data_IF_692807224149
#
_entry.id   IF_692807224149
#
_cell.length_a   1.000
_cell.length_b   1.000
_cell.length_c   1.000
_cell.angle_alpha   90.00
_cell.angle_beta   90.00
_cell.angle_gamma   90.00
#
_symmetry.space_group_name_H-M   'P 1'
#
loop_
_entity.id
_entity.type
_entity.pdbx_description
1 polymer ?
#
# COMPACT_ATOMS: atom_id res chain seq x y z
N UNK A 1 8.76 3.59 -16.67
CA UNK A 1 9.38 2.27 -16.57
C UNK A 1 8.04 1.36 -16.68
N UNK A 2 7.87 0.19 -17.38
CA UNK A 2 6.90 -1.02 -17.49
C UNK A 2 7.02 -1.90 -16.84
N UNK A 3 6.26 -2.67 -16.22
CA UNK A 3 6.13 -4.03 -15.63
C UNK A 3 6.06 -5.10 -17.03
N UNK A 4 6.64 -5.97 -17.38
CA UNK A 4 6.12 -7.14 -18.59
C UNK A 4 5.58 -8.36 -17.58
N UNK A 5 4.40 -8.57 -17.99
CA UNK A 5 3.60 -9.95 -17.07
C UNK A 5 3.37 -11.00 -18.32
N UNK A 6 3.67 -12.45 -17.91
CA UNK A 6 2.45 -13.21 -18.77
C UNK A 6 1.01 -13.41 -18.34
N UNK A 7 0.39 -13.25 -19.45
CA UNK A 7 -1.40 -13.54 -19.10
C UNK A 7 -1.18 -14.54 -17.48
N UNK A 8 -1.07 -15.53 -17.46
CA UNK A 8 -0.95 -16.42 -16.82
C UNK A 8 -0.41 -16.54 -15.19
N UNK A 9 0.24 -14.81 -15.15
CA UNK A 9 1.14 -14.93 -13.93
C UNK A 9 0.21 -14.45 -12.74
N UNK A 10 0.39 -15.11 -11.46
CA UNK A 10 -0.63 -15.60 -10.14
C UNK A 10 -1.12 -14.44 -9.78
N UNK A 11 -0.92 -13.29 -9.94
CA UNK A 11 -0.68 -12.12 -9.55
C UNK A 11 -2.83 -11.58 -10.52
N UNK A 12 -2.81 -11.89 -11.54
CA UNK A 12 -4.03 -11.59 -12.28
C UNK A 12 -5.33 -12.39 -12.21
N UNK A 13 -4.98 -13.57 -11.15
CA UNK A 13 -5.57 -14.63 -11.30
C UNK A 13 -6.14 -14.79 -9.81
N UNK A 14 -5.01 -14.93 -8.93
CA UNK A 14 -5.23 -15.26 -7.33
C UNK A 14 -5.19 -13.99 -6.29
N UNK A 15 -4.48 -12.59 -6.93
CA UNK A 15 -4.24 -11.66 -6.30
C UNK A 15 -3.07 -11.66 -5.35
N UNK A 16 -2.34 -12.51 -5.51
CA UNK A 16 -1.54 -12.92 -4.45
C UNK A 16 -0.54 -11.19 -4.71
N UNK A 17 -0.36 -11.06 -3.72
CA UNK A 17 0.18 -9.29 -3.96
C UNK A 17 0.04 -8.51 -2.73
N UNK A 18 1.06 -7.79 -2.08
CA UNK A 18 0.81 -7.32 -0.98
C UNK A 18 1.88 -5.85 -1.32
N UNK A 19 1.30 -4.88 -0.61
CA UNK A 19 1.94 -3.57 -0.66
C UNK A 19 2.30 -2.26 0.63
N UNK A 20 3.60 -1.72 0.36
CA UNK A 20 3.10 -0.75 1.96
C UNK A 20 3.03 0.68 1.00
N UNK A 21 2.77 1.72 2.14
CA UNK A 21 2.61 3.18 1.82
C UNK A 21 3.41 3.83 3.22
N UNK A 22 4.38 4.62 2.66
CA UNK A 22 4.91 5.42 3.65
C UNK A 22 5.37 6.37 3.16
N UNK A 23 6.36 8.00 3.32
CA UNK A 23 6.09 8.92 3.00
C UNK A 23 7.62 9.54 3.17
N UNK A 24 8.23 10.59 2.58
CA UNK A 24 9.40 11.08 2.69
C UNK A 24 9.29 12.69 2.69
N UNK A 25 9.62 13.30 3.74
CA UNK A 25 9.14 14.78 4.13
C UNK A 25 10.94 15.53 4.35
N UNK A 26 10.17 17.13 3.80
CA UNK A 26 11.89 18.29 3.60
C UNK A 26 10.96 18.67 5.28
N UNK A 27 12.06 18.78 5.84
CA UNK A 27 11.84 19.29 7.38
C UNK A 27 12.58 20.94 7.38
N UNK A 28 12.08 21.31 8.20
CA UNK A 28 12.69 23.29 8.33
C UNK A 28 13.60 23.26 7.79
N UNK A 29 15.33 22.19 8.43
CA UNK A 29 16.04 22.42 8.28
C UNK A 29 16.85 21.80 6.18
N UNK A 30 15.51 21.37 5.87
CA UNK A 30 16.15 21.04 4.39
C UNK A 30 16.76 19.70 4.80
N UNK A 31 16.21 18.65 5.59
CA UNK A 31 16.54 17.53 5.41
C UNK A 31 15.37 16.56 4.98
N UNK A 32 15.84 15.62 4.38
CA UNK A 32 14.77 14.76 3.72
C UNK A 32 14.76 13.91 4.96
N UNK A 33 13.17 13.26 5.56
CA UNK A 33 13.45 12.11 6.60
C UNK A 33 12.25 11.10 6.20
N UNK A 34 12.07 9.77 6.97
CA UNK A 34 10.93 8.83 6.69
C UNK A 34 10.46 8.92 8.19
N UNK A 35 9.24 8.48 8.27
CA UNK A 35 9.01 7.73 9.41
C UNK A 35 8.73 6.41 9.47
N UNK A 36 9.87 6.34 10.70
CA UNK A 36 9.36 4.56 11.02
C UNK A 36 9.11 3.47 9.86
N UNK A 37 10.02 3.38 9.20
CA UNK A 37 10.23 2.51 7.75
C UNK A 37 10.52 0.65 8.22
N UNK A 38 11.33 1.05 9.73
CA UNK A 38 11.02 -0.48 10.25
C UNK A 38 10.06 -1.42 10.40
N UNK A 39 9.04 -0.45 10.70
CA UNK A 39 7.30 -0.57 11.01
C UNK A 39 6.69 -1.17 9.41
N UNK A 40 6.78 -0.34 8.82
CA UNK A 40 6.25 -0.87 7.10
C UNK A 40 7.38 -2.02 6.86
N UNK A 41 8.56 -2.54 7.01
CA UNK A 41 9.25 -3.49 6.77
C UNK A 41 8.94 -4.86 7.77
N UNK A 42 8.65 -4.28 8.79
CA UNK A 42 7.65 -5.54 10.12
C UNK A 42 6.89 -6.10 9.14
N UNK A 43 5.36 -5.04 8.68
CA UNK A 43 4.34 -5.44 8.06
C UNK A 43 4.58 -6.14 6.82
N UNK A 44 5.26 -5.77 6.04
CA UNK A 44 5.50 -6.46 4.70
C UNK A 44 5.89 -7.38 5.26
N UNK A 45 6.87 -8.14 5.59
CA UNK A 45 7.32 -9.39 6.31
C UNK A 45 6.17 -10.62 6.12
N UNK A 46 5.50 -9.81 7.50
CA UNK A 46 4.21 -10.78 8.27
C UNK A 46 3.02 -11.05 7.05
N UNK A 47 2.99 -10.31 6.41
CA UNK A 47 2.53 -9.89 5.33
C UNK A 47 2.60 -11.10 4.40
N UNK A 48 3.67 -10.42 3.83
CA UNK A 48 3.86 -11.59 2.82
C UNK A 48 3.75 -12.97 3.29
N UNK A 49 4.33 -13.56 4.67
CA UNK A 49 4.44 -14.66 4.93
C UNK A 49 3.13 -15.45 5.24
N UNK A 50 2.23 -14.44 5.50
CA UNK A 50 0.22 -15.18 5.48
C UNK A 50 0.24 -15.25 4.32
N UNK A 51 0.79 -14.68 2.96
CA UNK A 51 0.30 -14.99 1.58
C UNK A 51 0.92 -15.94 0.87
N UNK A 52 1.87 -16.79 1.37
CA UNK A 52 2.58 -17.77 1.08
C UNK A 52 3.75 -17.02 -0.44
N UNK A 53 4.31 -16.24 0.27
CA UNK A 53 5.54 -15.05 -0.48
C UNK A 53 6.88 -14.94 0.44
N UNK A 54 7.41 -14.93 -0.42
CA UNK A 54 8.80 -14.62 0.35
C UNK A 54 9.08 -13.62 1.04
N UNK A 55 9.15 -13.82 2.30
CA UNK A 55 9.16 -12.79 3.18
C UNK A 55 10.69 -11.93 3.23
N UNK A 56 10.68 -10.79 2.50
CA UNK A 56 11.79 -10.08 2.09
C UNK A 56 12.40 -9.46 3.56
N UNK A 57 13.77 -9.91 3.80
CA UNK A 57 14.63 -9.24 4.99
C UNK A 57 14.39 -7.65 5.18
N UNK A 58 13.55 -7.15 6.14
CA UNK A 58 13.51 -6.19 7.00
C UNK A 58 14.43 -5.17 6.61
N UNK A 59 15.58 -5.13 6.96
CA UNK A 59 17.05 -4.72 6.68
C UNK A 59 17.21 -3.88 5.39
N UNK A 60 17.20 -4.87 4.35
CA UNK A 60 17.26 -5.09 3.25
C UNK A 60 15.97 -3.94 3.03
N UNK A 61 14.88 -4.38 3.27
CA UNK A 61 13.36 -3.31 2.66
C UNK A 61 13.79 -1.70 3.24
N UNK A 62 13.95 -1.32 4.41
CA UNK A 62 14.76 0.19 4.66
C UNK A 62 15.97 0.37 3.93
N UNK A 63 16.64 -0.11 3.81
CA UNK A 63 17.71 0.02 2.92
C UNK A 63 17.26 0.26 1.22
N UNK A 64 16.43 -0.56 0.59
CA UNK A 64 15.97 -0.04 -0.64
C UNK A 64 14.96 1.04 -0.80
N UNK A 65 14.19 1.21 0.62
CA UNK A 65 13.50 2.27 0.79
C UNK A 65 14.55 4.03 0.67
N UNK A 66 15.48 3.71 1.51
CA UNK A 66 16.26 4.54 1.81
C UNK A 66 17.11 5.59 0.43
N UNK A 67 17.46 4.40 -0.60
CA UNK A 67 17.95 4.47 -1.58
C UNK A 67 17.39 4.83 -2.33
N UNK A 68 15.76 4.21 -2.76
CA UNK A 68 14.35 4.60 -3.37
C UNK A 68 14.55 6.24 -3.80
N UNK A 69 14.40 6.67 -2.10
CA UNK A 69 14.54 8.19 -1.93
C UNK A 69 15.29 8.89 -2.46
N UNK A 70 16.92 8.31 -1.58
CA UNK A 70 18.00 8.78 -2.51
C UNK A 70 17.78 9.48 -3.93
N UNK A 71 18.04 8.32 -4.47
CA UNK A 71 18.13 8.38 -6.16
C UNK A 71 16.67 9.33 -6.42
N UNK A 72 15.61 9.51 -5.86
CA UNK A 72 14.54 10.49 -6.17
C UNK A 72 14.56 11.95 -5.20
N UNK A 73 15.55 12.03 -4.72
CA UNK A 73 16.00 13.35 -3.66
C UNK A 73 15.04 14.81 -4.03
N UNK A 74 15.35 14.81 -5.37
CA UNK A 74 14.85 16.18 -6.22
C UNK A 74 13.30 16.25 -6.44
N UNK A 75 12.71 15.13 -6.08
CA UNK A 75 11.31 14.66 -6.21
C UNK A 75 10.33 14.78 -4.96
N UNK A 76 11.15 14.97 -3.65
CA UNK A 76 10.73 15.55 -2.31
C UNK A 76 10.27 16.91 -2.26
N UNK A 77 8.92 17.05 -1.92
CA UNK A 77 8.60 18.11 -2.08
C UNK A 77 8.72 19.17 -0.94
N UNK A 78 9.31 20.89 -1.05
CA UNK A 78 9.85 21.59 -0.14
C UNK A 78 8.63 21.72 1.32
N UNK A 79 9.42 21.68 1.81
CA UNK A 79 8.68 21.98 3.61
C UNK A 79 7.83 24.07 3.42
N UNK A 80 6.69 22.94 4.29
CA UNK A 80 5.75 24.18 4.30
C UNK A 80 4.82 23.76 3.11
N UNK A 81 4.85 23.02 2.08
CA UNK A 81 4.05 22.96 0.81
C UNK A 81 2.74 22.13 1.53
N UNK A 82 2.59 21.72 2.67
CA UNK A 82 2.24 19.92 3.11
C UNK A 82 1.73 19.35 2.53
N UNK A 83 2.83 19.38 0.69
CA UNK A 83 2.86 17.84 0.27
C UNK A 83 3.91 17.12 0.42
N UNK A 84 4.26 15.84 0.39
CA UNK A 84 5.10 14.67 0.56
C UNK A 84 5.47 13.75 -0.65
N UNK A 85 6.44 13.16 -0.74
CA UNK A 85 6.68 12.04 -1.90
C UNK A 85 6.41 10.81 -0.94
N UNK A 86 5.37 10.16 -1.62
CA UNK A 86 4.35 8.73 -1.17
C UNK A 86 5.67 7.77 -2.13
N UNK A 87 5.48 6.78 -1.24
CA UNK A 87 6.72 5.67 -1.19
C UNK A 87 5.94 4.47 -1.46
N UNK A 88 5.89 3.60 -2.37
CA UNK A 88 4.86 2.62 -2.51
C UNK A 88 5.59 1.69 -2.86
N UNK A 89 6.39 0.71 -1.71
CA UNK A 89 6.72 -0.85 -1.65
C UNK A 89 5.85 -1.30 -2.09
N UNK A 90 5.94 -2.74 -2.88
CA UNK A 90 5.14 -3.73 -3.40
C UNK A 90 5.70 -4.94 -4.04
N UNK A 91 4.86 -5.95 -3.85
CA UNK A 91 5.68 -7.20 -4.04
C UNK A 91 4.16 -8.35 -4.90
N UNK A 92 4.60 -8.88 -5.81
CA UNK A 92 3.53 -9.57 -6.52
C UNK A 92 4.15 -10.95 -7.26
N UNK A 93 3.25 -12.40 -6.98
CA UNK A 93 3.63 -12.92 -7.65
C UNK A 93 3.67 -12.77 -9.43
N UNK A 94 4.64 -13.26 -9.65
CA UNK A 94 4.75 -12.97 -11.13
C UNK A 94 5.33 -13.97 -12.45
N UNK A 95 5.39 -15.32 -11.26
CA UNK A 95 5.41 -16.48 -12.27
C UNK A 95 4.22 -16.93 -12.96
N UNK A 96 3.96 -17.75 -13.91
CA UNK A 96 2.69 -18.55 -14.17
C UNK A 96 2.07 -19.53 -13.23
N UNK A 97 0.97 -19.13 -12.74
CA UNK A 97 0.49 -19.88 -11.75
C UNK A 97 -0.93 -20.04 -12.14
N UNK A 98 -1.52 -21.16 -13.12
CA UNK A 98 -2.97 -21.63 -12.93
C UNK A 98 -3.67 -22.44 -12.17
N UNK A 99 -4.20 -22.23 -11.02
CA UNK A 99 -4.74 -23.21 -9.64
C UNK A 99 -4.21 -22.28 -8.69
N UNK A 100 -4.50 -22.79 -7.83
CA UNK A 100 -4.56 -21.99 -6.32
C UNK A 100 -3.35 -22.82 -5.63
N UNK A 101 -2.01 -22.35 -5.84
CA UNK A 101 -0.76 -22.27 -5.56
C UNK A 101 -0.15 -20.96 -5.04
N UNK A 102 0.89 -20.95 -4.45
CA UNK A 102 2.21 -19.83 -4.35
C UNK A 102 2.78 -19.88 -6.07
N UNK A 103 2.89 -18.43 -6.37
CA UNK A 103 3.51 -18.53 -7.70
C UNK A 103 5.41 -18.84 -7.48
N UNK A 104 5.47 -19.25 -8.58
CA UNK A 104 6.57 -20.14 -8.89
C UNK A 104 8.15 -18.46 -8.79
N UNK A 105 7.59 -17.83 -8.56
CA UNK A 105 8.42 -16.54 -8.76
C UNK A 105 7.36 -15.35 -8.48
N UNK A 106 8.58 -14.19 -8.06
CA UNK A 106 8.05 -12.80 -7.47
C UNK A 106 8.62 -12.00 -7.78
N UNK A 107 8.10 -10.64 -7.78
CA UNK A 107 8.81 -9.27 -8.11
C UNK A 107 8.52 -8.29 -6.74
N UNK A 108 9.61 -8.11 -6.50
CA UNK A 108 9.25 -6.48 -5.38
C UNK A 108 10.09 -5.80 -6.27
N UNK A 109 9.42 -4.46 -6.19
CA UNK A 109 9.24 -3.06 -6.17
C UNK A 109 9.48 -2.14 -5.58
N UNK A 110 9.83 -0.96 -5.87
CA UNK A 110 9.23 0.29 -5.16
C UNK A 110 8.97 1.45 -6.35
N UNK A 111 8.23 2.17 -6.08
CA UNK A 111 8.16 3.48 -7.14
C UNK A 111 7.53 5.16 -5.98
N UNK A 112 7.84 5.64 -6.36
CA UNK A 112 7.73 7.37 -5.43
C UNK A 112 7.18 8.40 -6.40
N UNK A 113 5.83 8.97 -5.65
CA UNK A 113 5.52 10.53 -6.58
C UNK A 113 5.18 11.26 -5.60
N UNK A 114 5.43 12.29 -5.86
CA UNK A 114 5.03 13.58 -4.99
C UNK A 114 3.42 13.68 -5.26
N UNK A 115 3.12 13.91 -4.29
CA UNK A 115 1.58 14.03 -3.49
C UNK A 115 1.15 14.60 -2.55
N UNK A 116 0.04 15.54 -2.75
CA UNK A 116 -0.19 16.54 -2.10
C UNK A 116 -1.06 16.41 -0.59
N UNK A 117 -1.62 16.86 0.33
CA UNK A 117 -2.26 16.77 1.89
C UNK A 117 -3.04 15.78 0.82
N UNK A 118 -4.16 14.72 1.67
CA UNK A 118 -5.01 14.15 1.28
C UNK A 118 -6.49 15.03 1.27
N UNK A 119 -6.28 15.45 2.62
CA UNK A 119 -7.56 16.20 2.51
C UNK A 119 -7.20 17.77 2.27
N UNK A 120 -8.10 18.16 1.23
CA UNK A 120 -7.86 19.46 1.10
C UNK A 120 -8.53 20.59 1.83
N UNK A 121 -7.50 21.32 1.75
CA UNK A 121 -8.16 22.92 3.45
C UNK A 121 -7.96 22.68 4.75
N UNK A 122 -8.26 23.06 5.47
CA UNK A 122 -8.55 23.22 6.45
C UNK A 122 -9.46 21.21 7.58
N UNK A 123 -8.82 21.33 8.57
CA UNK A 123 -9.60 19.77 8.88
C UNK A 123 -11.16 20.18 9.41
N UNK A 124 -12.13 19.31 8.62
CA UNK A 124 -13.04 19.78 8.61
C UNK A 124 -13.65 18.58 9.10
N UNK A 125 -14.82 18.49 9.84
CA UNK A 125 -15.56 16.88 10.51
C UNK A 125 -16.22 16.50 8.81
N UNK A 126 -16.03 15.03 8.74
CA UNK A 126 -16.16 14.48 7.64
C UNK A 126 -17.67 13.32 8.47
N UNK A 127 -18.53 12.95 6.75
CA UNK A 127 -20.03 12.34 7.42
C UNK A 127 -19.40 10.99 7.23
N UNK A 128 -19.27 9.79 7.49
CA UNK A 128 -19.77 8.72 7.77
C UNK A 128 -20.61 7.90 7.59
N UNK A 129 -20.80 6.55 7.18
CA UNK A 129 -22.05 5.65 7.46
C UNK A 129 -21.04 4.31 7.58
N UNK A 130 -21.97 3.92 8.75
CA UNK A 130 -21.79 2.54 9.09
C UNK A 130 -22.26 1.67 7.90
N UNK A 131 -21.01 0.84 7.27
CA UNK A 131 -21.55 -0.21 6.41
C UNK A 131 -22.32 -1.60 6.96
N UNK A 132 -23.30 -2.32 5.87
CA UNK A 132 -23.94 -3.45 6.18
C UNK A 132 -22.67 -4.26 5.54
N UNK A 133 -21.59 -4.20 4.72
CA UNK A 133 -20.77 -4.64 4.54
C UNK A 133 -19.61 -5.42 4.96
N UNK A 134 -19.05 -6.58 5.54
CA UNK A 134 -18.08 -6.40 6.03
C UNK A 134 -16.46 -6.48 5.01
N UNK A 135 -15.78 -5.70 5.54
CA UNK A 135 -14.38 -5.24 5.00
C UNK A 135 -13.37 -6.61 4.85
N UNK A 136 -13.28 -7.29 6.11
CA UNK A 136 -12.36 -8.27 6.42
C UNK A 136 -13.11 -9.46 6.68
N UNK A 137 -13.27 -10.62 6.42
CA UNK A 137 -14.04 -12.31 6.84
C UNK A 137 -13.14 -12.40 8.35
N UNK A 138 -14.31 -12.80 9.13
CA UNK A 138 -13.41 -13.17 10.45
C UNK A 138 -12.49 -14.54 10.02
N UNK A 139 -10.92 -14.02 10.56
CA UNK A 139 -10.20 -15.11 10.63
C UNK A 139 -9.07 -15.07 9.29
N UNK A 140 -10.15 -14.30 8.44
CA UNK A 140 -9.92 -14.33 7.14
C UNK A 140 -8.43 -13.52 6.95
N UNK A 141 -8.35 -12.54 5.85
CA UNK A 141 -7.00 -11.76 5.26
C UNK A 141 -6.82 -9.83 6.09
N UNK A 142 -7.90 -9.54 7.20
CA UNK A 142 -8.08 -8.23 7.39
C UNK A 142 -6.99 -7.76 8.08
N UNK A 143 -6.06 -8.79 8.45
CA UNK A 143 -5.06 -8.10 9.65
C UNK A 143 -3.91 -7.87 8.96
N UNK A 144 -4.24 -8.25 7.59
CA UNK A 144 -2.48 -8.05 6.25
C UNK A 144 -3.06 -6.91 5.32
N UNK A 145 -1.63 -6.42 4.99
CA UNK A 145 -1.75 -5.25 3.97
C UNK A 145 -1.44 -5.81 2.66
N UNK A 146 -3.13 -6.41 2.01
CA UNK A 146 -3.10 -7.15 0.60
C UNK A 146 -3.91 -6.07 -0.17
N UNK A 147 -4.23 -6.48 -1.60
CA UNK A 147 -4.70 -5.70 -2.37
C UNK A 147 -6.07 -6.23 -2.14
N UNK A 148 -6.26 -7.76 -2.12
CA UNK A 148 -7.31 -8.10 -2.25
C UNK A 148 -8.71 -7.12 -1.34
N UNK A 149 -8.00 -7.34 -0.07
CA UNK A 149 -8.64 -6.50 1.38
C UNK A 149 -9.58 -4.74 1.17
N UNK A 150 -8.79 -4.17 -0.14
CA UNK A 150 -9.04 -3.58 -0.48
C UNK A 150 -10.06 -3.40 -1.85
N UNK A 151 -9.79 -4.13 -2.70
CA UNK A 151 -10.84 -4.71 -3.64
C UNK A 151 -12.04 -4.83 -2.97
N UNK A 152 -12.35 -5.61 -1.81
CA UNK A 152 -13.73 -6.11 -1.27
C UNK A 152 -13.98 -4.31 -0.64
N UNK A 153 -13.84 -3.73 -0.32
CA UNK A 153 -14.37 -2.16 -0.14
C UNK A 153 -14.45 -1.05 -1.06
N UNK A 154 -14.40 -1.60 -2.54
CA UNK A 154 -14.32 -0.97 -3.87
C UNK A 154 -15.86 -0.62 -3.72
N UNK A 155 -17.46 -1.50 -3.96
CA UNK A 155 -18.76 -1.04 -3.81
C UNK A 155 -18.76 -0.29 -2.65
N UNK A 156 -18.80 -0.67 -1.62
CA UNK A 156 -19.35 0.28 -0.30
C UNK A 156 -19.02 1.59 -0.39
N UNK A 157 -17.48 1.70 -0.81
CA UNK A 157 -16.82 3.03 -0.51
C UNK A 157 -17.82 3.68 -1.84
N UNK A 158 -18.21 3.33 -3.09
CA UNK A 158 -18.84 4.11 -4.64
C UNK A 158 -20.28 4.27 -3.60
N UNK A 159 -21.15 3.54 -2.70
CA UNK A 159 -22.49 3.67 -2.89
C UNK A 159 -22.33 4.88 -1.62
N UNK A 160 -21.12 4.77 -0.73
CA UNK A 160 -20.91 6.01 0.36
C UNK A 160 -20.95 7.17 -0.65
N UNK A 161 -20.23 7.47 -1.73
CA UNK A 161 -20.10 8.47 -2.09
C UNK A 161 -21.20 8.68 -2.91
N UNK A 162 -22.15 7.92 -3.29
CA UNK A 162 -23.29 8.18 -4.13
C UNK A 162 -24.67 9.23 -3.13
N UNK A 163 -23.88 8.50 -2.02
CA UNK A 163 -24.87 9.05 -0.78
C UNK A 163 -24.41 10.18 -0.21
N UNK A 164 -23.44 10.83 -0.49
CA UNK A 164 -22.74 12.19 -0.04
C UNK A 164 -22.21 11.75 1.41
N UNK A 165 -21.51 10.79 1.72
CA UNK A 165 -20.63 10.38 2.58
C UNK A 165 -19.36 10.22 1.76
N UNK A 166 -18.07 10.77 3.07
CA UNK A 166 -17.15 10.77 2.79
C UNK A 166 -16.01 9.03 2.98
N UNK A 167 -16.33 8.44 3.91
CA UNK A 167 -16.38 7.32 3.92
C UNK A 167 -17.24 6.58 4.31
N UNK A 168 -16.79 5.07 4.42
CA UNK A 168 -17.33 3.79 5.15
C UNK A 168 -16.76 3.98 6.89
N UNK A 169 -17.33 3.52 7.64
CA UNK A 169 -17.27 2.27 9.01
C UNK A 169 -17.58 1.36 8.90
N UNK A 170 -16.66 0.64 9.07
CA UNK A 170 -16.82 -1.14 9.00
C UNK A 170 -16.75 -1.32 10.37
N UNK A 171 -17.48 -2.35 10.36
CA UNK A 171 -18.04 -2.86 12.20
C UNK A 171 -16.66 -4.13 12.04
N UNK A 172 -16.89 -4.43 13.19
CA UNK A 172 -15.38 -5.63 13.25
C UNK A 172 -17.03 -7.16 13.75
N UNK A 173 -16.56 -7.99 12.78
CA UNK A 173 -17.81 -9.00 12.53
C UNK A 173 -17.87 -9.84 13.64
#
# INVERSE_FOLDING_TARGET
>A
KHISLLESACVFHYSQSCFEGLKAYTTKQGKIVTFRPDMNAERMYNTAARLEMPSYPKEKFVEAVLETVRANAAWVPPYGTGCSLYIRPFMIGSGPQIGVAPAPSFLFRIFVMPVGAYYKGAVKPQKLVVSDWDRAAPHGTGDIKAGLNYAMSLHPTMDAHRDYYAKNLYLDP
#
